data_IF_177662564662
#
_entry.id   IF_177662564662
#
_cell.length_a   1.000
_cell.length_b   1.000
_cell.length_c   1.000
_cell.angle_alpha   90.00
_cell.angle_beta   90.00
_cell.angle_gamma   90.00
#
_symmetry.space_group_name_H-M   'P 1'
#
loop_
_entity.id
_entity.type
_entity.pdbx_description
1 polymer ?
#
# COMPACT_ATOMS: atom_id res chain seq x y z
N UNK A 1 -16.16 -19.72 -0.23
CA UNK A 1 -14.97 -19.59 0.91
C UNK A 1 -14.26 -18.26 0.29
N UNK A 2 -14.07 -17.38 1.48
CA UNK A 2 -13.91 -15.54 1.42
C UNK A 2 -12.05 -15.96 1.21
N UNK A 3 -11.46 -15.74 0.44
CA UNK A 3 -9.92 -15.66 -0.11
C UNK A 3 -9.95 -14.22 0.74
N UNK A 4 -8.86 -14.20 1.70
CA UNK A 4 -8.21 -13.15 2.67
C UNK A 4 -7.22 -12.99 1.72
N UNK A 5 -6.99 -11.30 2.05
CA UNK A 5 -5.72 -11.12 1.46
C UNK A 5 -4.24 -11.52 1.89
N UNK A 6 -4.29 -12.02 2.79
CA UNK A 6 -3.21 -13.53 3.43
C UNK A 6 -3.08 -14.91 3.06
N UNK A 7 -3.83 -15.11 1.85
CA UNK A 7 -4.08 -16.68 0.90
C UNK A 7 -3.11 -15.98 -0.12
N UNK A 8 -2.65 -14.90 -0.33
CA UNK A 8 -1.22 -14.67 -1.44
C UNK A 8 0.40 -14.99 -0.78
N UNK A 9 0.36 -16.50 -1.37
CA UNK A 9 2.14 -16.53 -1.30
C UNK A 9 2.79 -15.40 -0.92
N UNK A 10 3.93 -15.65 -0.93
CA UNK A 10 4.98 -14.67 -1.18
C UNK A 10 5.00 -13.26 -0.50
N UNK A 11 3.84 -12.90 -0.05
CA UNK A 11 3.19 -11.77 0.58
C UNK A 11 3.37 -11.59 1.95
N UNK A 12 3.29 -10.40 3.05
CA UNK A 12 2.68 -10.29 4.27
C UNK A 12 1.89 -9.53 4.68
N UNK A 13 1.45 -9.24 5.43
CA UNK A 13 -0.06 -8.02 5.37
C UNK A 13 0.23 -7.94 7.47
N UNK A 14 0.43 -6.45 7.25
CA UNK A 14 0.20 -6.31 8.90
C UNK A 14 -0.84 -4.49 8.95
N UNK A 15 -1.61 -4.75 9.87
CA UNK A 15 -2.26 -3.60 10.14
C UNK A 15 -2.28 -3.58 11.91
N UNK A 16 -1.85 -1.73 12.45
CA UNK A 16 -2.54 -1.80 13.54
C UNK A 16 -2.73 -0.02 13.46
N UNK A 17 -3.25 0.09 15.06
CA UNK A 17 -3.31 1.57 15.62
C UNK A 17 -1.79 1.99 16.22
N UNK A 18 -1.49 3.22 15.24
CA UNK A 18 -0.60 4.21 15.06
C UNK A 18 -0.99 5.25 15.88
N UNK A 19 -2.00 5.83 16.05
CA UNK A 19 -2.48 6.60 17.02
C UNK A 19 -2.89 8.30 16.19
N UNK A 20 -2.99 7.99 14.65
CA UNK A 20 -3.59 8.90 13.73
C UNK A 20 -5.11 8.48 13.42
N UNK A 21 -5.94 8.03 14.07
CA UNK A 21 -7.07 8.06 14.36
C UNK A 21 -7.44 7.83 15.84
N UNK A 22 -8.12 8.58 16.55
CA UNK A 22 -8.58 8.87 17.77
C UNK A 22 -9.51 8.02 18.64
N UNK A 23 -9.56 6.63 17.74
CA UNK A 23 -10.02 5.20 17.96
C UNK A 23 -9.08 4.25 17.91
N UNK A 24 -9.53 3.07 18.58
CA UNK A 24 -8.81 2.23 18.62
C UNK A 24 -8.35 1.13 17.22
N UNK A 25 -8.94 1.53 16.72
CA UNK A 25 -9.08 1.33 15.12
C UNK A 25 -7.82 1.30 14.10
N UNK A 26 -7.60 0.28 13.14
CA UNK A 26 -6.20 0.31 12.95
C UNK A 26 -5.81 1.59 11.36
N UNK A 27 -5.44 1.90 11.77
CA UNK A 27 -4.86 3.34 10.99
C UNK A 27 -3.86 2.88 10.31
N UNK A 28 -2.77 2.29 10.02
CA UNK A 28 -1.67 2.07 9.43
C UNK A 28 -1.87 0.56 9.12
N UNK A 29 -1.16 0.41 7.59
CA UNK A 29 -1.21 -0.63 6.92
C UNK A 29 0.19 -0.94 6.08
N UNK A 30 0.40 -2.59 6.09
CA UNK A 30 1.27 -2.12 5.26
C UNK A 30 1.39 -3.61 4.59
N UNK A 31 1.88 -3.67 3.49
CA UNK A 31 2.04 -4.67 2.26
C UNK A 31 3.23 -4.80 1.88
N UNK A 32 4.03 -6.22 2.16
CA UNK A 32 5.53 -6.35 1.81
C UNK A 32 5.37 -7.76 0.81
N UNK A 33 5.99 -7.60 -0.32
CA UNK A 33 6.74 -8.42 -0.58
C UNK A 33 7.85 -9.13 -0.26
N UNK A 34 7.70 -10.48 -0.15
CA UNK A 34 9.06 -11.21 0.71
C UNK A 34 10.04 -11.07 -0.96
N UNK A 35 9.75 -11.24 -1.71
CA UNK A 35 11.02 -10.85 -3.25
C UNK A 35 10.42 -9.49 -4.14
N UNK A 36 11.57 -9.11 -4.93
CA UNK A 36 11.29 -8.39 -5.78
C UNK A 36 9.92 -8.36 -6.67
N UNK A 37 8.77 -7.44 -6.06
CA UNK A 37 7.48 -7.57 -7.05
C UNK A 37 7.83 -6.98 -8.34
N UNK A 38 7.10 -7.21 -9.25
CA UNK A 38 6.90 -6.66 -10.34
C UNK A 38 5.13 -5.87 -10.24
N UNK A 39 5.27 -4.69 -10.39
CA UNK A 39 4.26 -3.44 -10.01
C UNK A 39 3.84 -2.80 -10.90
N UNK A 40 2.74 -2.64 -10.92
CA UNK A 40 1.86 -1.67 -11.82
C UNK A 40 0.54 -1.06 -11.23
N UNK A 41 0.54 0.52 -11.29
CA UNK A 41 -0.13 1.29 -10.84
C UNK A 41 -0.89 2.22 -11.43
N UNK A 42 -2.42 2.87 -11.01
CA UNK A 42 -2.69 3.98 -11.95
C UNK A 42 -3.19 4.72 -10.42
N UNK A 43 -2.82 6.37 -10.48
CA UNK A 43 -2.92 7.04 -9.95
C UNK A 43 -4.17 8.14 -10.38
N UNK A 44 -4.65 9.04 -9.23
CA UNK A 44 -5.85 9.87 -9.46
C UNK A 44 -5.47 11.50 -10.94
N UNK A 45 -6.39 11.31 -11.61
CA UNK A 45 -6.22 12.35 -12.69
C UNK A 45 -6.72 14.33 -11.95
N UNK A 46 -6.65 13.97 -10.60
CA UNK A 46 -7.11 15.31 -9.92
C UNK A 46 -5.97 15.85 -9.78
N UNK A 47 -6.16 17.12 -10.34
CA UNK A 47 -4.98 18.71 -10.95
C UNK A 47 -4.48 18.70 -9.36
N UNK A 48 -5.11 18.46 -8.18
CA UNK A 48 -4.24 18.90 -7.04
C UNK A 48 -4.34 17.36 -6.02
N UNK A 49 -2.83 16.68 -6.32
CA UNK A 49 -2.70 15.46 -5.65
C UNK A 49 -1.89 15.49 -4.04
N UNK A 50 -2.38 14.85 -3.40
CA UNK A 50 -1.33 14.77 -2.88
C UNK A 50 -0.21 14.01 -2.66
N UNK A 51 0.75 14.60 -1.75
CA UNK A 51 2.14 13.79 -1.73
C UNK A 51 2.27 12.77 -2.08
N UNK A 52 1.91 11.27 -1.46
CA UNK A 52 2.07 10.10 -1.38
C UNK A 52 1.65 9.57 -2.97
N UNK A 53 0.46 10.39 -3.66
CA UNK A 53 0.44 10.19 -4.86
C UNK A 53 2.01 10.31 -5.85
N UNK A 54 2.48 11.87 -5.69
CA UNK A 54 3.69 11.91 -6.24
C UNK A 54 4.66 10.92 -5.76
N UNK A 55 4.71 10.83 -4.97
CA UNK A 55 5.68 10.09 -4.61
C UNK A 55 5.98 8.74 -5.40
N UNK A 56 4.34 8.17 -5.18
CA UNK A 56 4.28 6.84 -5.84
C UNK A 56 4.34 6.53 -6.83
N UNK A 57 4.08 7.77 -7.89
CA UNK A 57 4.38 7.56 -9.47
C UNK A 57 6.04 7.73 -9.09
N UNK A 58 6.54 8.48 -8.62
CA UNK A 58 8.63 8.28 -8.77
C UNK A 58 8.60 7.06 -8.46
N UNK A 59 8.33 6.37 -7.62
CA UNK A 59 8.70 4.93 -6.85
C UNK A 59 8.37 3.86 -8.24
N UNK A 60 7.59 3.79 -8.47
CA UNK A 60 6.85 3.03 -9.78
C UNK A 60 8.21 3.44 -11.17
N UNK A 61 8.04 4.97 -11.45
CA UNK A 61 8.99 5.12 -12.52
C UNK A 61 10.42 4.91 -12.17
N UNK A 62 10.95 4.65 -11.05
CA UNK A 62 12.00 4.28 -10.47
C UNK A 62 11.95 2.67 -10.91
N UNK A 63 11.63 1.74 -10.78
CA UNK A 63 11.34 0.20 -11.14
C UNK A 63 11.81 0.24 -12.47
N UNK A 64 12.74 -0.47 -12.62
CA UNK A 64 13.50 -0.99 -13.71
C UNK A 64 13.04 -2.81 -13.99
#
# INVERSE_FOLDING_TARGET
>A
MEKTVNDCPGYRFAALHCGLKKDVQPDLALIVSEVPAVAAAVFTTNLFPAAPVIYGRRQLAAMI
#
